data_IF_050064203340
#
_entry.id   IF_050064203340
#
_cell.length_a   1.000
_cell.length_b   1.000
_cell.length_c   1.000
_cell.angle_alpha   90.00
_cell.angle_beta   90.00
_cell.angle_gamma   90.00
#
_symmetry.space_group_name_H-M   'P 1'
#
loop_
_entity.id
_entity.type
_entity.pdbx_description
1 polymer ?
#
# COMPACT_ATOMS: atom_id res chain seq x y z
N UNK A 1 29.83 8.04 -17.97
CA UNK A 1 30.17 7.02 -19.09
C UNK A 1 30.64 6.19 -18.73
N UNK A 2 30.48 4.91 -19.12
CA UNK A 2 30.46 3.52 -18.71
C UNK A 2 31.01 2.71 -19.88
N UNK A 3 32.58 2.53 -20.19
CA UNK A 3 32.91 2.02 -20.95
C UNK A 3 32.63 3.25 -22.09
N UNK A 4 32.27 2.32 -23.24
CA UNK A 4 31.82 3.25 -24.89
C UNK A 4 30.02 3.56 -24.79
N UNK A 5 29.79 3.12 -23.05
CA UNK A 5 28.51 3.46 -23.14
C UNK A 5 28.14 5.05 -22.65
N UNK A 6 27.20 5.33 -22.81
CA UNK A 6 27.18 7.16 -21.68
C UNK A 6 25.92 6.60 -20.85
N UNK A 7 25.76 7.11 -19.98
CA UNK A 7 24.65 7.07 -19.09
C UNK A 7 24.41 8.49 -18.89
N UNK A 8 22.88 8.88 -19.37
CA UNK A 8 22.78 9.86 -18.62
C UNK A 8 20.94 9.78 -17.94
N UNK A 9 20.70 10.65 -16.74
CA UNK A 9 19.66 11.30 -16.15
C UNK A 9 19.57 12.17 -16.13
N UNK A 10 17.94 12.01 -16.65
CA UNK A 10 17.44 13.41 -17.04
C UNK A 10 15.41 12.98 -16.22
N UNK A 11 15.05 14.30 -16.32
CA UNK A 11 13.68 14.46 -16.14
C UNK A 11 13.41 14.79 -17.29
N UNK A 12 12.40 14.21 -17.83
CA UNK A 12 11.15 14.58 -18.85
C UNK A 12 10.45 13.53 -19.06
N UNK A 13 9.80 13.78 -20.30
CA UNK A 13 8.13 12.89 -20.72
C UNK A 13 9.09 11.62 -21.65
N UNK A 14 9.02 10.62 -21.04
CA UNK A 14 9.44 9.55 -22.20
C UNK A 14 8.92 9.54 -23.41
N UNK A 15 7.91 9.85 -23.56
CA UNK A 15 7.09 9.71 -24.76
C UNK A 15 7.57 10.53 -26.21
N UNK A 16 8.41 11.46 -25.60
CA UNK A 16 9.06 12.93 -26.42
C UNK A 16 11.07 12.45 -26.96
N UNK A 17 11.00 10.82 -26.39
CA UNK A 17 12.66 10.57 -26.48
C UNK A 17 12.91 10.48 -27.91
N UNK A 18 13.70 11.07 -28.38
CA UNK A 18 14.24 10.51 -29.77
C UNK A 18 15.07 9.29 -29.44
N UNK A 19 14.58 8.06 -29.50
CA UNK A 19 16.21 6.96 -29.01
C UNK A 19 15.61 5.89 -30.30
N UNK A 20 16.56 4.64 -30.20
CA UNK A 20 15.64 3.74 -31.13
C UNK A 20 15.09 2.90 -30.30
N UNK A 21 15.23 2.45 -28.90
CA UNK A 21 14.25 2.27 -28.04
C UNK A 21 13.95 2.93 -26.98
N UNK A 22 12.48 2.74 -26.48
CA UNK A 22 12.01 3.39 -25.45
C UNK A 22 11.30 2.06 -24.57
N UNK A 23 11.31 1.79 -22.90
CA UNK A 23 11.20 0.47 -22.21
C UNK A 23 9.34 0.85 -22.27
N UNK A 24 8.75 0.30 -22.02
CA UNK A 24 7.55 0.25 -21.25
C UNK A 24 7.45 -0.70 -19.98
N UNK A 25 7.23 -0.39 -19.01
CA UNK A 25 7.59 -1.25 -17.55
C UNK A 25 5.66 -1.25 -17.39
N UNK A 26 5.65 -2.23 -17.84
CA UNK A 26 3.58 -2.65 -17.87
C UNK A 26 3.62 -4.06 -16.93
N UNK A 27 2.23 -4.46 -17.05
CA UNK A 27 1.81 -5.50 -16.31
C UNK A 27 1.93 -6.98 -16.81
N UNK A 28 2.01 -8.43 -16.54
CA UNK A 28 2.21 -9.25 -17.01
C UNK A 28 1.14 -9.89 -18.55
N UNK A 29 0.00 -8.54 -18.36
CA UNK A 29 -0.41 -9.34 -19.66
C UNK A 29 -0.26 -7.66 -20.80
N UNK A 30 0.43 -6.84 -20.25
CA UNK A 30 0.72 -5.70 -21.18
C UNK A 30 -0.08 -4.67 -21.83
N UNK A 31 -1.18 -4.61 -20.71
CA UNK A 31 -2.28 -3.85 -20.50
C UNK A 31 -2.62 -2.86 -19.87
N UNK A 32 -1.39 -2.71 -19.29
CA UNK A 32 -1.17 -2.07 -17.51
C UNK A 32 -1.38 -0.69 -18.36
N UNK A 33 -2.91 0.21 -18.04
CA UNK A 33 -2.84 1.52 -19.04
C UNK A 33 -2.82 2.76 -17.14
N UNK A 34 -1.70 2.44 -16.39
CA UNK A 34 -1.47 3.27 -15.51
C UNK A 34 -0.02 4.12 -15.75
N UNK A 35 -0.15 5.54 -14.93
CA UNK A 35 1.57 5.60 -14.94
C UNK A 35 2.13 5.90 -16.06
N UNK A 36 3.59 5.86 -16.11
CA UNK A 36 4.27 5.73 -17.32
C UNK A 36 3.58 4.91 -18.70
N UNK A 37 3.31 3.56 -17.90
CA UNK A 37 2.64 2.64 -19.61
C UNK A 37 1.81 3.54 -20.02
N UNK A 38 0.83 4.08 -19.02
CA UNK A 38 -0.58 4.90 -20.13
C UNK A 38 0.13 5.47 -20.85
N UNK A 39 1.05 6.66 -20.46
CA UNK A 39 1.47 7.79 -21.21
C UNK A 39 2.12 7.07 -21.97
N UNK A 40 2.54 6.07 -22.72
CA UNK A 40 3.74 5.21 -23.42
C UNK A 40 2.46 4.86 -24.70
N UNK A 41 1.58 4.31 -24.19
CA UNK A 41 0.06 3.67 -24.81
C UNK A 41 -0.56 4.54 -25.57
N UNK A 42 -1.50 5.73 -24.49
CA UNK A 42 -1.63 6.59 -25.34
C UNK A 42 -0.87 7.10 -26.21
N UNK A 43 0.18 7.57 -26.50
CA UNK A 43 1.14 8.30 -26.81
C UNK A 43 1.46 7.46 -28.24
N UNK A 44 1.57 6.21 -28.42
CA UNK A 44 1.97 4.94 -29.70
C UNK A 44 0.49 5.29 -30.38
N UNK A 45 -0.13 4.62 -29.62
CA UNK A 45 -2.16 4.41 -30.08
C UNK A 45 -2.23 3.42 -30.38
N UNK A 46 -3.42 3.13 -31.07
CA UNK A 46 -4.07 1.77 -30.70
C UNK A 46 -3.19 0.92 -31.53
N UNK A 47 -2.85 0.83 -32.72
CA UNK A 47 -1.65 -0.36 -32.97
C UNK A 47 -0.92 -0.64 -32.48
N UNK A 48 0.02 -0.26 -31.73
CA UNK A 48 0.91 -0.71 -30.77
C UNK A 48 -0.37 -2.07 -29.59
N UNK A 49 -1.34 -1.38 -29.13
CA UNK A 49 -2.23 -2.46 -28.34
C UNK A 49 -2.52 -3.97 -28.94
N UNK A 50 -2.79 -3.30 -30.47
CA UNK A 50 -3.34 -4.57 -31.23
C UNK A 50 -2.33 -5.60 -31.41
N UNK A 51 -0.82 -5.28 -31.66
CA UNK A 51 0.13 -6.12 -31.82
C UNK A 51 0.52 -6.47 -30.41
N UNK A 52 0.37 -6.01 -29.06
CA UNK A 52 0.47 -6.75 -27.97
C UNK A 52 -0.18 -7.73 -27.71
N UNK A 53 -1.40 -7.51 -28.04
CA UNK A 53 -2.52 -8.84 -28.28
C UNK A 53 -2.46 -9.77 -28.54
N UNK A 54 -1.43 -9.96 -30.06
CA UNK A 54 -1.10 -10.98 -30.70
C UNK A 54 -0.10 -11.59 -30.12
N UNK A 55 0.81 -11.13 -29.56
CA UNK A 55 1.67 -11.42 -28.92
C UNK A 55 2.23 -12.00 -27.23
N UNK A 56 3.31 -13.34 -27.39
CA UNK A 56 3.42 -14.19 -26.12
C UNK A 56 3.87 -13.46 -24.66
N UNK A 57 4.82 -14.52 -23.99
CA UNK A 57 4.85 -13.35 -22.78
C UNK A 57 6.65 -13.02 -22.51
N UNK A 58 7.33 -13.38 -23.11
CA UNK A 58 8.64 -13.60 -22.89
C UNK A 58 9.61 -12.09 -22.70
N UNK A 59 9.29 -10.99 -24.05
CA UNK A 59 9.76 -10.19 -24.21
C UNK A 59 9.09 -9.72 -25.42
N UNK A 60 8.32 -8.50 -25.52
CA UNK A 60 7.33 -8.33 -26.65
C UNK A 60 8.45 -6.99 -27.29
N UNK A 61 8.65 -7.06 -28.36
CA UNK A 61 9.07 -6.06 -28.89
C UNK A 61 7.67 -5.41 -29.86
N UNK A 62 7.39 -4.03 -29.94
CA UNK A 62 6.68 -3.85 -31.12
C UNK A 62 6.92 -2.85 -31.73
N UNK A 63 6.05 -1.97 -32.66
CA UNK A 63 6.48 -0.82 -33.25
C UNK A 63 6.28 0.02 -32.66
N UNK A 64 6.63 1.27 -32.66
CA UNK A 64 6.81 2.91 -31.80
C UNK A 64 5.41 3.51 -32.20
N UNK A 65 4.16 3.25 -32.96
CA UNK A 65 3.29 3.43 -33.21
C UNK A 65 3.62 5.32 -33.72
N UNK A 66 2.83 6.08 -32.99
CA UNK A 66 3.33 8.05 -33.35
C UNK A 66 4.35 8.21 -32.46
N UNK A 67 5.07 7.60 -31.76
CA UNK A 67 5.96 7.84 -30.90
C UNK A 67 7.69 8.17 -31.69
N UNK A 68 8.39 8.68 -31.43
CA UNK A 68 9.66 9.57 -31.99
C UNK A 68 10.78 8.61 -31.56
N UNK A 69 10.54 7.34 -31.15
CA UNK A 69 11.35 6.12 -31.47
C UNK A 69 10.97 5.42 -32.35
N UNK A 70 12.32 4.37 -32.60
CA UNK A 70 11.81 3.20 -33.62
C UNK A 70 11.43 2.18 -32.91
N UNK A 71 11.47 1.24 -32.12
CA UNK A 71 10.67 0.15 -31.17
C UNK A 71 10.48 0.64 -29.74
N UNK A 72 9.07 -0.03 -29.26
CA UNK A 72 8.77 -0.07 -27.76
C UNK A 72 9.58 -1.28 -27.19
N UNK A 73 10.24 -1.43 -26.48
CA UNK A 73 10.56 -2.79 -25.77
C UNK A 73 9.50 -2.86 -24.78
N UNK A 74 9.13 -3.90 -24.19
CA UNK A 74 7.89 -4.01 -23.28
C UNK A 74 8.27 -4.97 -22.21
N UNK A 75 8.53 -5.07 -20.89
CA UNK A 75 8.85 -5.39 -19.66
C UNK A 75 7.67 -5.41 -18.78
N UNK A 76 7.90 -6.50 -18.00
CA UNK A 76 6.65 -6.62 -16.66
C UNK A 76 7.30 -6.11 -15.40
N UNK A 77 6.92 -4.84 -14.86
CA UNK A 77 7.53 -4.09 -14.27
C UNK A 77 7.86 -5.28 -12.69
N UNK A 78 8.74 -4.65 -11.87
CA UNK A 78 9.41 -5.16 -11.06
C UNK A 78 9.79 -4.25 -9.92
N UNK A 79 9.82 -4.64 -8.64
CA UNK A 79 9.78 -3.37 -7.33
C UNK A 79 11.31 -4.10 -7.18
N UNK A 80 12.17 -5.63 -6.95
CA UNK A 80 12.93 -5.79 -6.03
C UNK A 80 14.29 -5.20 -7.01
N UNK A 81 15.58 -5.14 -6.35
CA UNK A 81 16.83 -4.59 -7.12
C UNK A 81 16.94 -5.47 -7.99
N UNK A 82 17.59 -6.60 -7.27
CA UNK A 82 17.60 -7.91 -8.15
C UNK A 82 16.75 -8.14 -9.48
N UNK A 83 15.54 -8.09 -9.85
CA UNK A 83 14.61 -8.22 -10.64
C UNK A 83 14.38 -7.29 -11.53
N UNK A 84 15.12 -5.61 -11.39
CA UNK A 84 15.19 -4.92 -12.13
C UNK A 84 16.84 -4.77 -12.64
N UNK A 85 17.65 -4.87 -11.98
CA UNK A 85 18.71 -5.35 -12.76
C UNK A 85 19.29 -6.36 -14.11
N UNK A 86 18.37 -7.91 -12.96
CA UNK A 86 17.95 -8.81 -14.50
C UNK A 86 17.40 -8.30 -15.97
N UNK A 87 16.07 -7.40 -15.94
CA UNK A 87 15.38 -7.25 -16.52
C UNK A 87 16.08 -5.38 -17.35
N UNK A 88 16.82 -4.79 -16.74
CA UNK A 88 17.67 -3.68 -17.63
C UNK A 88 18.78 -5.13 -18.04
N UNK A 89 19.44 -5.63 -18.12
CA UNK A 89 19.80 -6.58 -18.73
C UNK A 89 19.35 -7.70 -18.95
N UNK A 90 18.39 -7.92 -19.52
CA UNK A 90 17.34 -8.57 -20.57
C UNK A 90 17.38 -7.55 -21.93
N UNK A 91 16.97 -6.27 -21.55
CA UNK A 91 16.78 -5.31 -22.23
C UNK A 91 17.53 -4.89 -23.08
N UNK A 92 18.90 -4.48 -22.42
CA UNK A 92 19.94 -3.93 -22.89
C UNK A 92 20.77 -5.25 -23.73
N UNK A 93 20.90 -6.28 -23.74
CA UNK A 93 20.76 -8.02 -24.65
C UNK A 93 20.20 -7.68 -25.73
N UNK A 94 19.16 -7.82 -25.81
CA UNK A 94 18.04 -7.36 -26.97
C UNK A 94 18.28 -6.02 -27.94
N UNK A 95 18.64 -4.79 -26.89
CA UNK A 95 19.05 -3.76 -27.89
C UNK A 95 20.04 -4.23 -29.00
N UNK A 96 21.10 -4.88 -28.14
CA UNK A 96 22.60 -5.17 -28.85
C UNK A 96 22.79 -6.16 -29.71
N UNK A 97 21.57 -6.87 -29.63
CA UNK A 97 20.68 -8.13 -30.81
C UNK A 97 20.36 -7.14 -32.10
N UNK A 98 19.28 -6.16 -31.91
CA UNK A 98 18.94 -5.42 -32.58
C UNK A 98 19.79 -4.40 -33.58
N UNK A 99 20.79 -4.35 -32.72
CA UNK A 99 22.16 -3.13 -32.91
C UNK A 99 21.37 -1.63 -33.26
N UNK A 100 20.57 -1.65 -31.52
CA UNK A 100 20.29 -0.42 -31.36
C UNK A 100 21.43 0.65 -30.84
N UNK A 101 21.70 1.90 -30.73
CA UNK A 101 22.57 2.75 -30.13
C UNK A 101 21.98 3.54 -29.02
N UNK A 102 20.95 3.61 -28.81
CA UNK A 102 20.14 4.54 -27.97
C UNK A 102 18.65 3.39 -27.14
N UNK A 103 18.66 3.53 -25.90
CA UNK A 103 17.34 3.14 -25.00
C UNK A 103 16.99 4.24 -24.04
N UNK A 104 16.31 4.43 -23.91
CA UNK A 104 15.64 5.14 -22.98
C UNK A 104 14.60 4.08 -21.80
N UNK A 105 14.99 4.34 -20.77
CA UNK A 105 14.16 3.41 -19.99
C UNK A 105 13.30 4.56 -19.23
N UNK A 106 12.25 4.15 -18.63
CA UNK A 106 11.62 5.09 -17.36
C UNK A 106 12.15 4.58 -15.96
N UNK A 107 11.91 5.15 -14.99
CA UNK A 107 12.65 5.21 -13.77
C UNK A 107 11.64 3.92 -13.16
N UNK A 108 12.35 2.65 -13.53
CA UNK A 108 12.04 1.40 -12.99
C UNK A 108 11.78 0.87 -11.40
N UNK A 109 10.94 0.01 -10.82
CA UNK A 109 10.55 -0.07 -9.65
C UNK A 109 9.98 1.47 -8.88
N UNK A 110 9.67 1.93 -9.52
CA UNK A 110 8.84 3.54 -8.94
C UNK A 110 7.15 3.38 -9.19
N UNK A 111 6.56 1.79 -9.85
CA UNK A 111 5.37 1.76 -10.41
C UNK A 111 4.50 1.64 -9.14
N UNK A 112 3.52 2.60 -9.02
CA UNK A 112 1.76 2.22 -8.34
C UNK A 112 2.21 0.60 -7.97
N UNK A 113 2.30 0.28 -6.08
CA UNK A 113 1.29 -0.64 -6.03
C UNK A 113 0.21 -0.56 -6.63
N UNK A 114 -0.54 -1.46 -7.31
CA UNK A 114 -2.04 -1.32 -7.76
C UNK A 114 -2.95 -0.84 -6.25
N UNK A 115 -3.51 -0.27 -6.32
CA UNK A 115 -4.77 0.20 -5.44
C UNK A 115 -5.40 -1.10 -5.76
N UNK A 116 -6.12 -1.59 -4.48
CA UNK A 116 -7.04 -2.71 -4.21
C UNK A 116 -8.33 -2.47 -5.50
N UNK A 117 -8.59 -3.53 -6.36
CA UNK A 117 -9.58 -3.94 -7.58
C UNK A 117 -11.06 -3.52 -6.90
N UNK A 118 -11.56 -3.67 -5.88
CA UNK A 118 -12.73 -3.09 -5.25
C UNK A 118 -12.58 -2.02 -4.81
N UNK A 119 -11.28 -0.86 -4.70
CA UNK A 119 -11.74 0.66 -4.88
C UNK A 119 -12.48 0.91 -5.71
N UNK A 120 -13.40 2.21 -5.26
CA UNK A 120 -14.51 3.24 -6.57
C UNK A 120 -13.06 4.06 -7.03
N UNK A 121 -13.49 4.54 -8.59
CA UNK A 121 -12.55 5.80 -8.63
C UNK A 121 -12.45 6.82 -7.73
N UNK A 122 -11.42 7.24 -7.12
CA UNK A 122 -11.12 8.20 -6.17
C UNK A 122 -11.08 10.02 -6.96
N UNK A 123 -11.69 10.24 -8.11
CA UNK A 123 -11.66 11.03 -9.44
C UNK A 123 -10.76 12.00 -8.97
N UNK A 124 -9.37 11.88 -8.36
CA UNK A 124 -8.30 12.82 -8.75
C UNK A 124 -8.38 13.52 -6.96
N UNK A 125 -9.25 12.90 -5.74
CA UNK A 125 -8.51 13.25 -4.40
C UNK A 125 -7.97 12.24 -4.07
N UNK A 126 -7.17 13.22 -3.08
CA UNK A 126 -6.37 12.36 -1.80
C UNK A 126 -7.07 11.22 -1.29
N UNK A 127 -8.09 11.24 -1.14
CA UNK A 127 -9.00 10.68 -0.04
C UNK A 127 -10.14 10.28 -0.59
N UNK A 128 -11.05 9.18 -0.42
CA UNK A 128 -12.39 9.21 -0.42
C UNK A 128 -13.06 8.49 0.59
N UNK A 129 -14.15 8.46 1.21
CA UNK A 129 -14.83 7.98 2.23
C UNK A 129 -16.17 6.98 1.41
N UNK A 130 -16.30 6.15 1.43
CA UNK A 130 -17.14 5.03 0.00
C UNK A 130 -18.09 4.52 1.17
N UNK A 131 -19.56 4.89 1.37
CA UNK A 131 -20.20 4.34 1.94
C UNK A 131 -21.03 2.85 1.33
N UNK A 132 -20.34 1.71 2.29
CA UNK A 132 -20.78 0.16 1.80
C UNK A 132 -21.88 -0.01 1.70
N UNK A 133 -22.59 -0.69 0.75
CA UNK A 133 -23.93 -0.76 0.60
C UNK A 133 -24.48 -1.83 1.61
N UNK A 134 -25.30 -1.64 2.39
CA UNK A 134 -25.80 -2.62 3.63
C UNK A 134 -25.66 -4.04 2.16
N UNK A 135 -26.02 -4.28 1.53
CA UNK A 135 -26.38 -5.65 0.96
C UNK A 135 -25.24 -6.42 0.56
N UNK A 136 -23.64 -5.49 0.43
CA UNK A 136 -22.58 -6.19 -0.49
C UNK A 136 -22.32 -7.23 0.64
N UNK A 137 -21.38 -7.81 -0.01
CA UNK A 137 -20.79 -8.97 0.52
C UNK A 137 -19.20 -7.85 2.00
N UNK A 138 -18.91 -7.08 1.38
CA UNK A 138 -17.81 -6.65 2.22
C UNK A 138 -18.47 -5.90 3.62
N UNK A 139 -19.67 -5.48 3.07
CA UNK A 139 -20.67 -4.52 4.31
C UNK A 139 -20.13 -5.49 5.27
N UNK A 140 -21.03 -7.12 5.18
CA UNK A 140 -21.31 -8.05 5.96
C UNK A 140 -20.39 -8.85 6.83
N UNK A 141 -19.46 -8.80 6.04
CA UNK A 141 -17.80 -9.29 6.37
C UNK A 141 -17.65 -8.05 7.46
N UNK A 142 -17.57 -6.67 7.72
CA UNK A 142 -17.15 -5.54 8.59
C UNK A 142 -18.12 -5.71 9.63
N UNK A 143 -19.24 -5.73 9.16
CA UNK A 143 -20.28 -5.74 10.28
C UNK A 143 -19.80 -6.88 11.22
N UNK A 144 -19.85 -8.41 10.58
CA UNK A 144 -19.22 -9.60 11.35
C UNK A 144 -18.01 -9.43 12.17
N UNK A 145 -17.27 -8.84 11.76
CA UNK A 145 -16.09 -8.78 12.17
C UNK A 145 -16.37 -7.86 13.88
N UNK A 146 -16.95 -6.49 13.53
CA UNK A 146 -17.39 -5.62 14.37
C UNK A 146 -18.12 -5.98 15.47
N UNK A 147 -19.13 -7.05 15.42
CA UNK A 147 -20.01 -7.85 16.09
C UNK A 147 -19.20 -9.24 16.88
N UNK A 148 -18.18 -9.69 16.16
CA UNK A 148 -17.75 -11.24 16.99
C UNK A 148 -17.79 -11.17 18.54
N UNK A 149 -17.88 -10.59 18.87
CA UNK A 149 -17.90 -10.67 20.75
C UNK A 149 -19.19 -10.44 21.19
N UNK A 150 -20.66 -10.11 20.37
CA UNK A 150 -21.49 -10.15 20.96
C UNK A 150 -22.13 -8.94 21.04
N UNK A 151 -21.89 -7.71 20.65
CA UNK A 151 -21.57 -6.75 21.12
C UNK A 151 -23.25 -5.82 20.08
N UNK A 152 -24.08 -5.72 21.24
CA UNK A 152 -25.36 -5.00 20.67
C UNK A 152 -25.09 -3.72 20.58
N UNK A 153 -24.98 -3.48 19.30
CA UNK A 153 -24.84 -1.96 18.54
C UNK A 153 -25.85 -2.00 17.38
N UNK A 154 -26.20 -0.58 17.27
CA UNK A 154 -26.79 -0.14 15.52
C UNK A 154 -25.20 0.80 15.09
N UNK A 155 -25.28 0.01 14.11
CA UNK A 155 -24.16 0.77 13.32
C UNK A 155 -25.35 1.45 12.24
N UNK A 156 -24.79 2.48 11.88
CA UNK A 156 -25.09 3.85 11.28
C UNK A 156 -25.07 3.37 9.60
N UNK A 157 -23.30 3.55 9.61
CA UNK A 157 -23.10 3.35 8.20
C UNK A 157 -21.28 2.69 8.75
N UNK A 158 -21.06 2.26 7.28
CA UNK A 158 -19.47 1.45 7.15
C UNK A 158 -19.31 1.95 6.55
N UNK A 159 -17.98 3.49 6.27
CA UNK A 159 -17.26 3.83 5.09
C UNK A 159 -16.08 3.10 4.72
N UNK A 160 -15.55 2.98 3.78
CA UNK A 160 -14.27 2.45 2.82
C UNK A 160 -13.30 3.47 3.21
N UNK A 161 -12.44 3.36 3.56
CA UNK A 161 -11.03 4.53 3.34
C UNK A 161 -10.58 4.40 2.15
N UNK A 162 -10.59 5.11 1.08
CA UNK A 162 -9.55 5.17 0.12
C UNK A 162 -8.77 6.24 0.42
N UNK A 163 -7.55 5.97 0.61
CA UNK A 163 -6.38 7.00 0.84
C UNK A 163 -5.01 6.16 -0.22
N UNK A 164 -4.88 6.42 -1.26
CA UNK A 164 -3.70 5.89 -1.68
C UNK A 164 -2.13 6.13 -1.32
N UNK A 165 -1.84 7.33 -0.98
CA UNK A 165 -0.74 7.48 -0.48
C UNK A 165 -0.52 6.81 0.89
N UNK A 166 -1.40 6.34 1.74
CA UNK A 166 -1.40 6.03 2.86
C UNK A 166 -0.91 4.29 2.48
N UNK A 167 -2.25 3.72 1.43
CA UNK A 167 -1.70 2.70 1.36
C UNK A 167 -0.72 2.38 0.75
N UNK A 168 0.07 2.90 -0.22
CA UNK A 168 1.16 3.12 -0.86
C UNK A 168 2.27 2.47 0.34
N UNK A 169 2.11 3.74 1.38
CA UNK A 169 3.09 3.68 2.58
C UNK A 169 2.77 2.00 3.13
N UNK A 170 1.72 1.89 3.15
CA UNK A 170 1.79 0.45 3.95
C UNK A 170 2.27 -0.66 3.35
N UNK A 171 1.76 -1.05 2.23
CA UNK A 171 2.08 -2.14 1.33
C UNK A 171 3.66 -1.80 1.64
N UNK A 172 4.31 -0.87 1.13
CA UNK A 172 5.80 -0.89 1.13
C UNK A 172 6.24 -1.48 2.18
N UNK A 173 5.85 -0.86 3.85
CA UNK A 173 6.20 -1.50 5.01
C UNK A 173 5.99 -3.02 5.32
N UNK A 174 4.72 -3.27 4.76
CA UNK A 174 4.21 -4.80 4.93
C UNK A 174 5.39 -5.89 4.39
N UNK A 175 6.14 -5.25 2.70
CA UNK A 175 7.13 -6.09 1.68
C UNK A 175 8.18 -6.09 2.63
N UNK A 176 8.87 -4.64 3.58
CA UNK A 176 9.95 -4.89 4.13
C UNK A 176 9.78 -5.55 5.40
N UNK A 177 8.74 -5.67 5.91
CA UNK A 177 8.52 -6.94 7.18
C UNK A 177 8.50 -8.34 7.41
N UNK A 178 7.92 -8.56 5.38
CA UNK A 178 7.76 -9.78 4.75
C UNK A 178 8.89 -10.61 5.03
N UNK A 179 9.85 -9.67 3.92
CA UNK A 179 11.71 -9.71 3.92
C UNK A 179 12.19 -9.80 5.09
N UNK A 180 12.02 -8.89 6.17
CA UNK A 180 12.48 -8.88 7.42
C UNK A 180 12.58 -10.20 8.33
N UNK A 181 11.27 -10.56 8.26
CA UNK A 181 10.78 -11.63 9.12
C UNK A 181 11.12 -12.63 8.62
N UNK A 182 11.09 -13.07 7.04
CA UNK A 182 10.94 -14.25 6.20
C UNK A 182 9.75 -15.06 6.47
N UNK A 183 8.43 -14.37 6.84
CA UNK A 183 7.42 -15.03 6.80
C UNK A 183 6.54 -14.04 6.15
N UNK A 184 5.04 -14.59 5.81
CA UNK A 184 3.96 -13.41 5.43
C UNK A 184 2.76 -13.28 6.65
N UNK A 185 2.89 -13.77 7.69
CA UNK A 185 1.98 -13.54 9.14
C UNK A 185 2.45 -12.55 9.48
N UNK A 186 2.19 -11.28 9.05
CA UNK A 186 2.79 -10.20 9.63
C UNK A 186 1.45 -8.85 9.96
N UNK A 187 0.34 -9.19 9.32
CA UNK A 187 -0.87 -8.69 9.49
C UNK A 187 -1.67 -9.17 10.22
N UNK A 188 -2.95 -7.98 11.18
CA UNK A 188 -4.12 -8.39 11.38
C UNK A 188 -4.82 -7.30 11.37
N UNK A 189 -6.20 -7.63 11.10
CA UNK A 189 -7.12 -6.46 11.06
C UNK A 189 -7.36 -6.11 12.97
N UNK A 190 -7.25 -4.89 13.26
CA UNK A 190 -7.43 -4.76 14.27
C UNK A 190 -8.44 -3.18 14.77
N UNK A 191 -8.86 -3.06 16.39
CA UNK A 191 -9.73 -1.72 16.36
C UNK A 191 -9.21 -0.78 16.71
N UNK A 192 -9.62 0.37 16.36
CA UNK A 192 -8.84 1.61 16.61
C UNK A 192 -10.19 2.58 16.79
N UNK A 193 -10.46 2.89 18.16
CA UNK A 193 -12.05 4.02 18.74
C UNK A 193 -11.42 5.16 18.64
N UNK A 194 -11.88 6.10 18.18
CA UNK A 194 -11.89 8.16 17.99
C UNK A 194 -12.62 8.51 18.68
N UNK A 195 -12.88 9.72 18.68
CA UNK A 195 -13.53 11.02 18.96
C UNK A 195 -13.80 11.33 17.52
N UNK A 196 -15.03 11.77 16.99
CA UNK A 196 -15.37 12.22 15.51
C UNK A 196 -14.60 13.69 15.14
N UNK A 197 -13.77 14.02 16.07
CA UNK A 197 -12.91 15.39 16.08
C UNK A 197 -11.64 14.88 15.14
N UNK A 198 -11.22 13.45 15.60
CA UNK A 198 -10.15 13.04 14.76
C UNK A 198 -10.04 12.63 13.64
N UNK A 199 -11.39 11.91 13.01
CA UNK A 199 -11.23 11.52 11.86
C UNK A 199 -10.84 12.19 10.67
N UNK A 200 -11.03 12.89 10.75
CA UNK A 200 -10.09 13.84 9.20
C UNK A 200 -8.98 13.90 9.29
N UNK A 201 -8.28 13.95 10.37
CA UNK A 201 -7.38 13.65 10.62
C UNK A 201 -6.82 12.47 10.36
N UNK A 202 -7.21 11.33 10.61
CA UNK A 202 -7.07 10.03 10.77
C UNK A 202 -6.92 9.57 9.12
N UNK A 203 -7.86 10.24 8.18
CA UNK A 203 -8.23 9.87 6.80
C UNK A 203 -7.49 10.30 6.02
N UNK A 204 -6.43 11.59 6.70
CA UNK A 204 -6.14 12.42 5.77
C UNK A 204 -4.04 11.78 6.14
N UNK A 205 -4.20 11.63 7.41
CA UNK A 205 -2.67 11.47 7.46
C UNK A 205 -2.18 9.49 7.87
N UNK A 206 -3.48 9.27 8.23
CA UNK A 206 -2.96 7.91 9.23
C UNK A 206 -3.03 8.30 10.92
N UNK A 207 -2.71 6.77 11.66
CA UNK A 207 -2.58 6.77 12.50
C UNK A 207 -1.09 7.74 12.85
N UNK A 208 -1.25 8.47 13.91
CA UNK A 208 -0.39 9.54 14.54
C UNK A 208 0.37 8.57 15.85
N UNK A 209 1.12 8.85 16.19
CA UNK A 209 1.76 8.24 17.28
C UNK A 209 1.96 9.24 19.00
N UNK A 210 1.98 10.29 18.26
CA UNK A 210 1.86 11.93 18.62
C UNK A 210 1.01 12.18 19.70
N UNK A 211 -0.58 11.57 19.55
CA UNK A 211 -1.39 11.30 20.05
C UNK A 211 -1.73 10.28 21.36
N UNK A 212 -0.60 9.32 20.98
CA UNK A 212 -0.39 8.40 22.42
C UNK A 212 -0.80 9.25 23.75
N UNK A 213 -1.90 8.53 24.25
CA UNK A 213 -2.52 9.07 25.43
C UNK A 213 -1.52 9.16 26.58
N UNK A 214 -1.96 10.23 27.33
CA UNK A 214 -1.09 9.89 28.88
C UNK A 214 -1.46 8.74 29.90
N UNK A 215 -2.31 7.74 29.42
CA UNK A 215 -1.96 6.42 30.00
C UNK A 215 -1.35 5.24 29.63
N UNK A 216 -0.48 5.41 28.37
CA UNK A 216 0.46 4.59 27.60
C UNK A 216 0.79 3.91 28.26
N UNK A 217 0.32 2.18 28.78
CA UNK A 217 0.83 1.21 29.63
C UNK A 217 2.04 0.51 28.93
N UNK A 218 2.44 -0.02 27.65
CA UNK A 218 2.91 -0.75 27.13
C UNK A 218 3.87 -0.20 26.21
N UNK A 219 3.63 1.07 26.11
CA UNK A 219 4.72 1.70 25.20
C UNK A 219 3.92 3.08 24.09
N UNK A 220 4.66 4.27 23.99
CA UNK A 220 4.23 5.28 23.70
C UNK A 220 3.87 5.28 21.78
N UNK A 221 3.15 4.41 21.87
CA UNK A 221 2.89 4.38 20.05
C UNK A 221 1.33 4.07 19.94
N UNK A 222 0.65 3.90 19.00
CA UNK A 222 -0.95 3.67 18.26
C UNK A 222 -0.94 2.10 18.71
N UNK A 223 -2.23 2.35 19.87
CA UNK A 223 -3.12 0.97 19.84
C UNK A 223 -4.27 0.76 19.40
N UNK A 224 -3.97 -0.33 19.64
CA UNK A 224 -5.37 -1.39 18.41
C UNK A 224 -5.97 -2.33 18.84
N UNK A 225 -6.48 -2.72 19.50
CA UNK A 225 -7.46 -3.71 20.04
C UNK A 225 -7.81 -5.03 19.48
N UNK A 226 -7.65 -6.25 19.51
CA UNK A 226 -8.48 -7.08 19.23
C UNK A 226 -10.00 -7.60 19.33
N UNK A 227 -9.84 -7.19 20.46
CA UNK A 227 -11.93 -7.37 20.98
C UNK A 227 -12.39 -5.34 20.57
N UNK A 228 -13.03 -5.31 19.68
CA UNK A 228 -14.15 -4.27 19.41
C UNK A 228 -14.76 -3.88 20.72
N UNK A 229 -15.15 -4.53 21.49
CA UNK A 229 -15.74 -4.10 22.66
C UNK A 229 -15.20 -3.03 23.38
N UNK A 230 -13.43 -3.22 23.84
CA UNK A 230 -12.74 -2.67 24.21
C UNK A 230 -12.60 -0.96 23.25
N UNK A 231 -12.74 -0.70 22.45
CA UNK A 231 -12.16 0.53 21.53
C UNK A 231 -13.86 0.95 21.30
N UNK A 232 -15.00 -0.27 21.14
CA UNK A 232 -15.79 1.08 21.66
C UNK A 232 -16.71 1.42 22.25
N UNK A 233 -16.36 0.95 23.97
CA UNK A 233 -16.61 1.39 24.89
C UNK A 233 -15.91 2.46 25.53
N UNK A 234 -14.50 2.15 25.51
CA UNK A 234 -13.79 2.94 26.54
C UNK A 234 -13.34 4.23 25.32
N UNK A 235 -12.99 3.97 24.10
CA UNK A 235 -12.15 4.76 23.71
C UNK A 235 -12.75 6.04 22.51
N UNK A 236 -14.15 5.12 21.63
CA UNK A 236 -14.86 6.00 20.59
C UNK A 236 -15.65 6.90 21.43
N UNK A 237 -15.55 8.17 21.37
CA UNK A 237 -16.24 8.99 22.56
C UNK A 237 -17.57 9.34 21.32
N UNK A 238 -18.30 9.55 21.80
CA UNK A 238 -19.41 9.84 21.45
C UNK A 238 -19.53 11.26 21.16
N UNK A 239 -20.30 11.80 19.56
CA UNK A 239 -20.42 13.06 19.37
C UNK A 239 -22.19 13.76 20.31
N UNK A 240 -22.31 15.22 19.88
CA UNK A 240 -23.55 15.60 20.57
C UNK A 240 -24.81 14.76 19.67
N UNK A 241 -24.59 13.92 18.64
CA UNK A 241 -25.86 13.06 18.19
C UNK A 241 -25.97 11.63 19.01
N UNK A 242 -24.46 11.37 19.79
CA UNK A 242 -24.79 9.91 20.37
C UNK A 242 -23.73 9.13 19.65
N UNK A 243 -23.22 9.67 18.61
CA UNK A 243 -22.79 8.83 17.46
C UNK A 243 -21.00 8.36 18.08
N UNK A 244 -20.63 7.27 18.09
CA UNK A 244 -19.22 6.64 18.17
C UNK A 244 -18.67 6.19 16.54
N UNK A 245 -17.56 6.52 16.94
CA UNK A 245 -16.23 6.05 15.53
C UNK A 245 -15.14 5.03 16.01
N UNK A 246 -15.03 4.15 15.33
CA UNK A 246 -13.76 3.24 15.58
C UNK A 246 -13.51 2.46 14.32
N UNK A 247 -12.42 2.58 14.27
CA UNK A 247 -11.74 2.01 12.72
C UNK A 247 -11.43 0.56 12.84
N UNK A 248 -11.86 -0.21 11.95
CA UNK A 248 -11.01 -1.38 11.47
C UNK A 248 -10.37 -1.12 10.46
N UNK A 249 -8.83 -1.79 10.90
CA UNK A 249 -7.67 -1.02 10.64
C UNK A 249 -7.15 -2.35 10.20
N UNK A 250 -6.43 -2.20 9.27
CA UNK A 250 -4.94 -3.34 8.68
C UNK A 250 -3.69 -3.05 9.36
N UNK A 251 -3.13 -3.61 10.40
CA UNK A 251 -1.91 -3.16 11.18
C UNK A 251 -1.14 -4.49 11.48
N UNK A 252 0.24 -3.98 10.70
CA UNK A 252 1.28 -4.81 10.66
C UNK A 252 2.18 -4.82 12.08
N UNK A 253 1.62 -5.86 12.50
CA UNK A 253 2.33 -6.22 14.31
C UNK A 253 3.18 -7.18 14.02
N UNK A 254 3.74 -7.67 12.97
CA UNK A 254 4.82 -8.52 12.74
C UNK A 254 5.36 -9.50 13.82
N UNK A 255 6.58 -9.41 14.16
CA UNK A 255 7.24 -10.27 15.07
C UNK A 255 7.04 -9.51 16.18
N UNK A 256 6.17 -9.81 17.57
CA UNK A 256 5.89 -8.89 19.09
C UNK A 256 6.35 -9.36 20.01
N UNK A 257 6.32 -8.57 21.05
CA UNK A 257 6.74 -9.20 22.57
C UNK A 257 6.01 -8.27 23.37
N UNK A 258 5.90 -8.33 24.44
CA UNK A 258 5.27 -7.78 25.88
C UNK A 258 5.76 -6.41 26.04
N UNK A 259 4.93 -5.24 25.42
CA UNK A 259 5.05 -3.94 25.66
C UNK A 259 5.55 -3.36 27.28
N UNK A 260 5.86 -2.12 27.87
CA UNK A 260 5.95 -1.68 28.64
C UNK A 260 5.99 -0.07 28.66
N UNK A 261 5.57 0.13 30.29
CA UNK A 261 5.41 1.55 29.88
C UNK A 261 6.95 3.07 29.40
N UNK A 262 6.61 3.88 29.13
CA UNK A 262 7.71 4.62 28.72
C UNK A 262 8.52 4.15 27.33
N UNK A 263 8.15 2.86 26.65
CA UNK A 263 8.88 2.68 25.83
C UNK A 263 8.85 3.66 24.45
N UNK A 264 9.65 3.90 23.49
CA UNK A 264 9.11 4.84 22.21
C UNK A 264 9.29 3.85 20.85
N UNK A 265 10.01 2.97 21.00
CA UNK A 265 10.48 1.87 20.53
C UNK A 265 10.12 0.55 20.75
N UNK A 266 10.05 -0.61 19.72
CA UNK A 266 10.05 -2.26 20.04
C UNK A 266 11.32 -2.85 20.85
N UNK A 267 11.28 -3.16 21.73
CA UNK A 267 12.73 -4.15 22.48
C UNK A 267 13.57 -4.68 21.29
N UNK A 268 14.61 -4.97 21.49
CA UNK A 268 15.52 -5.52 20.29
C UNK A 268 15.11 -7.03 20.84
N UNK A 269 15.31 -8.02 19.77
CA UNK A 269 15.30 -9.24 19.78
C UNK A 269 16.09 -10.40 20.62
N UNK A 270 17.08 -9.95 20.62
CA UNK A 270 18.50 -10.56 21.03
C UNK A 270 19.11 -9.54 21.92
N UNK A 271 19.98 -9.44 22.77
CA UNK A 271 21.15 -9.00 23.23
C UNK A 271 22.19 -8.43 22.15
N UNK A 272 22.79 -8.90 21.48
CA UNK A 272 23.25 -9.09 20.47
C UNK A 272 23.05 -9.02 18.90
N UNK A 273 22.25 -8.45 18.94
CA UNK A 273 21.30 -7.92 17.66
C UNK A 273 20.63 -6.59 17.43
N UNK A 274 20.99 -5.83 16.76
CA UNK A 274 19.94 -4.42 16.39
C UNK A 274 18.78 -4.81 16.40
N UNK A 275 18.31 -6.10 15.67
CA UNK A 275 17.10 -6.29 14.87
C UNK A 275 15.98 -6.01 16.30
N UNK A 276 14.76 -4.52 16.28
CA UNK A 276 13.59 -4.92 16.93
C UNK A 276 12.84 -6.25 16.58
N UNK A 277 12.04 -5.98 17.78
CA UNK A 277 10.72 -6.58 17.69
C UNK A 277 9.76 -5.40 16.69
N UNK A 278 8.69 -5.65 15.71
CA UNK A 278 7.76 -4.99 14.60
C UNK A 278 7.09 -4.20 15.36
N UNK A 279 6.42 -4.68 16.56
CA UNK A 279 5.38 -4.15 17.56
C UNK A 279 5.44 -4.65 19.76
N UNK A 280 4.50 -4.39 19.88
CA UNK A 280 4.32 -5.00 21.37
C UNK A 280 3.23 -5.18 21.67
N UNK A 281 2.33 -6.08 22.71
CA UNK A 281 1.57 -6.72 22.82
C UNK A 281 1.53 -6.58 24.77
N UNK A 282 -0.31 -6.51 25.57
CA UNK A 282 -0.17 -6.53 26.75
C UNK A 282 -0.07 -8.05 27.25
N UNK A 283 0.30 -8.87 26.18
CA UNK A 283 0.55 -10.41 26.61
C UNK A 283 0.95 -10.99 25.71
N UNK A 284 1.73 -11.99 25.36
CA UNK A 284 2.43 -12.99 24.31
C UNK A 284 1.45 -14.14 24.01
N UNK A 285 0.78 -14.59 25.37
CA UNK A 285 0.24 -15.45 25.18
C UNK A 285 -1.39 -14.75 24.59
N UNK A 286 -2.10 -15.26 23.47
CA UNK A 286 -3.43 -14.66 23.48
C UNK A 286 -3.24 -13.10 23.71
N UNK A 287 -2.48 -12.25 22.72
CA UNK A 287 -2.73 -10.93 23.01
C UNK A 287 -4.72 -10.50 22.92
N UNK A 288 -4.48 -9.01 23.69
CA UNK A 288 -6.06 -8.07 23.30
C UNK A 288 -5.68 -6.86 23.25
N UNK A 289 -4.65 -6.73 22.86
CA UNK A 289 -4.02 -5.22 21.78
C UNK A 289 -2.86 -5.31 21.71
N UNK A 290 -2.53 -4.70 20.34
CA UNK A 290 -1.25 -4.52 20.02
C UNK A 290 -0.59 -2.74 19.58
N UNK A 291 0.49 -2.86 19.76
CA UNK A 291 0.44 -1.41 20.04
C UNK A 291 2.37 -0.70 18.85
N UNK A 292 1.66 -0.42 18.29
CA UNK A 292 3.10 -0.12 16.84
C UNK A 292 3.54 1.56 17.11
N UNK A 293 4.62 1.61 16.66
CA UNK A 293 5.84 3.10 16.97
C UNK A 293 6.18 3.65 15.72
N UNK A 294 5.75 2.81 14.72
CA UNK A 294 6.03 3.41 13.24
C UNK A 294 4.30 3.99 12.41
N UNK A 295 4.21 4.72 12.12
CA UNK A 295 2.65 5.50 11.96
C UNK A 295 2.13 4.58 10.57
N UNK A 296 3.08 4.59 9.69
CA UNK A 296 2.77 3.59 8.32
C UNK A 296 2.93 2.22 8.24
N UNK A 297 2.71 1.39 9.74
CA UNK A 297 2.46 0.14 9.95
C UNK A 297 0.99 -0.06 9.93
N UNK A 298 0.01 1.03 9.76
CA UNK A 298 -1.53 0.66 10.12
C UNK A 298 -2.33 2.15 8.97
N UNK A 299 -2.96 0.58 8.49
CA UNK A 299 -3.58 0.92 7.00
C UNK A 299 -5.51 1.34 8.00
N UNK A 300 -5.92 2.65 7.97
CA UNK A 300 -7.55 2.67 8.52
C UNK A 300 -8.69 2.95 7.08
N UNK A 301 -8.71 1.21 7.06
CA UNK A 301 -9.25 0.57 6.07
C UNK A 301 -10.68 1.28 5.93
N UNK A 302 -11.69 0.87 7.11
CA UNK A 302 -13.27 0.86 7.81
C UNK A 302 -13.01 1.91 9.13
N UNK A 303 -14.16 2.90 8.26
CA UNK A 303 -14.97 3.51 9.33
C UNK A 303 -16.08 3.53 9.57
N UNK A 304 -16.19 2.83 10.67
CA UNK A 304 -17.50 2.74 11.37
C UNK A 304 -18.25 3.28 12.30
N UNK A 305 -19.50 4.16 12.06
CA UNK A 305 -20.18 4.81 12.74
C UNK A 305 -21.46 4.33 13.09
N UNK A 306 -21.45 4.49 14.91
CA UNK A 306 -22.41 3.08 15.49
C UNK A 306 -22.72 4.18 16.32
N UNK A 307 -23.90 3.17 16.68
CA UNK A 307 -24.60 4.15 18.50
C UNK A 307 -24.80 2.98 19.30
N UNK A 308 -25.01 3.17 20.90
CA UNK A 308 -25.60 2.02 21.96
C UNK A 308 -27.43 1.81 21.28
N UNK A 309 -27.83 0.50 21.15
CA UNK A 309 -29.02 0.22 21.11
C UNK A 309 -29.96 0.99 22.04
#
# INVERSE_FOLDING_TARGET
QIGHVTLEVSSGDITKEKTDAIVNSSNQTFSYKSGVSKAILDGAGLWVEQELLQMGLTEIVTSSGNLPCKEIIHIVGCNKPSDIQLKVLSVLKLCENHRFTSVAFPALGTAQSSLPSHWEDMKGQSVVLVKLRADSKEYADVEKEFKKTGLSINIIKIERVQNSALWRNYLIKKEELEVKNKHTNNEKLLFHGTGSDKTDQINNQGFNRSFAGMHALYGNGTYFAVDPSYSAQGFSKPDAKGRKRIYLARVLVGDFTQGRKGIRTPPKKSSQSVDLYDSVTDKTNNPSMFVIFNDVQAYPEYLITFRNR
#
